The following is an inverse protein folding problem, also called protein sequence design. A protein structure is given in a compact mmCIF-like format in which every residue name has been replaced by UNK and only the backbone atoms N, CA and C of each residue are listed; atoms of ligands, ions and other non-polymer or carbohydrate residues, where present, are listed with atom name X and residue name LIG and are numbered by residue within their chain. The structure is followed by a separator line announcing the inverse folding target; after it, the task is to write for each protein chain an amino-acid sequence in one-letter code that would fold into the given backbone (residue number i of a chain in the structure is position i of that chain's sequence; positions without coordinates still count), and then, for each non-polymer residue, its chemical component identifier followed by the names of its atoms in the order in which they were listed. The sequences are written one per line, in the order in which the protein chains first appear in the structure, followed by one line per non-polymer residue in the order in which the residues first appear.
data_IF_126898535136
#
_entry.id   IF_126898535136
#
_cell.length_a   1.000
_cell.length_b   1.000
_cell.length_c   1.000
_cell.angle_alpha   90.00
_cell.angle_beta   90.00
_cell.angle_gamma   90.00
#
_symmetry.space_group_name_H-M   'P 1'
#
loop_
_entity.id
_entity.type
_entity.pdbx_description
1 polymer ?
#
# COMPACT_ATOMS: atom_id res chain seq x y z
N UNK A 1 -6.18 -31.21 -0.44
CA UNK A 1 -5.15 -31.00 -1.40
C UNK A 1 -5.37 -31.40 -2.67
N UNK A 2 -5.69 -30.29 -3.75
CA UNK A 2 -6.32 -30.21 -5.18
C UNK A 2 -5.96 -29.12 -5.76
N UNK A 3 -4.87 -28.35 -5.35
CA UNK A 3 -4.10 -27.48 -6.44
C UNK A 3 -3.62 -28.01 -7.20
N UNK A 4 -3.76 -27.75 -8.92
CA UNK A 4 -3.14 -28.05 -9.70
C UNK A 4 -1.59 -28.13 -9.74
N UNK A 5 -1.08 -29.07 -10.04
CA UNK A 5 0.57 -29.25 -10.20
C UNK A 5 0.85 -28.61 -12.14
N UNK A 6 1.48 -27.87 -11.36
CA UNK A 6 2.52 -26.76 -12.65
C UNK A 6 3.97 -27.89 -13.24
N UNK A 7 3.80 -26.87 -14.52
CA UNK A 7 5.41 -27.48 -15.07
C UNK A 7 5.98 -26.04 -15.52
N UNK A 8 6.62 -25.73 -14.24
CA UNK A 8 7.47 -24.20 -14.32
C UNK A 8 8.43 -24.45 -15.11
N UNK A 9 9.18 -25.91 -15.76
CA UNK A 9 10.67 -25.77 -16.45
C UNK A 9 10.72 -26.94 -17.44
N UNK A 10 11.29 -27.02 -18.01
CA UNK A 10 11.47 -28.56 -18.93
C UNK A 10 12.15 -29.86 -18.55
N UNK A 11 11.90 -30.24 -16.79
CA UNK A 11 12.10 -31.28 -16.45
C UNK A 11 10.93 -32.18 -17.04
N UNK A 12 11.26 -33.39 -16.87
CA UNK A 12 10.59 -34.82 -17.44
C UNK A 12 10.16 -35.66 -16.16
N UNK A 13 8.93 -36.55 -16.03
CA UNK A 13 8.90 -37.33 -15.46
C UNK A 13 8.16 -36.40 -13.81
N UNK A 14 8.19 -37.39 -12.84
CA UNK A 14 7.52 -36.92 -11.52
C UNK A 14 8.05 -35.99 -10.97
N UNK A 15 9.39 -35.34 -11.32
CA UNK A 15 9.85 -34.13 -10.97
C UNK A 15 9.53 -33.29 -11.74
N UNK A 16 9.11 -32.97 -12.56
CA UNK A 16 8.50 -31.87 -13.38
C UNK A 16 7.30 -31.06 -12.93
N UNK A 17 6.31 -32.10 -12.11
CA UNK A 17 5.30 -31.32 -11.58
C UNK A 17 5.39 -30.56 -10.28
N UNK A 18 5.02 -29.68 -9.64
CA UNK A 18 4.99 -28.58 -8.56
C UNK A 18 3.98 -28.09 -8.24
N UNK A 19 3.31 -27.86 -6.91
CA UNK A 19 2.36 -26.76 -6.77
C UNK A 19 2.24 -25.35 -7.24
N UNK A 20 1.73 -24.66 -7.60
CA UNK A 20 1.65 -23.20 -8.29
C UNK A 20 2.65 -22.20 -7.24
N UNK A 21 1.81 -22.88 -5.83
CA UNK A 21 2.52 -21.84 -4.38
C UNK A 21 3.69 -22.03 -4.37
N UNK A 22 4.37 -23.72 -4.44
CA UNK A 22 5.28 -24.08 -3.94
C UNK A 22 6.35 -23.19 -4.81
N UNK A 23 6.16 -22.83 -6.21
CA UNK A 23 7.48 -21.98 -6.83
C UNK A 23 7.20 -21.07 -6.16
N UNK A 24 5.56 -20.26 -6.10
CA UNK A 24 6.11 -18.53 -5.96
C UNK A 24 6.53 -18.27 -4.80
N UNK A 25 6.37 -18.94 -3.71
CA UNK A 25 7.42 -19.17 -2.41
C UNK A 25 8.85 -19.25 -2.27
N UNK A 26 9.34 -20.21 -3.25
CA UNK A 26 10.50 -20.01 -4.05
C UNK A 26 10.98 -19.20 -4.08
N UNK A 27 10.37 -18.43 -5.41
CA UNK A 27 10.60 -17.61 -6.30
C UNK A 27 10.81 -16.52 -5.04
N UNK A 28 9.76 -16.04 -4.26
CA UNK A 28 9.91 -15.12 -3.15
C UNK A 28 11.47 -14.83 -2.26
N UNK A 29 11.74 -16.27 -1.80
CA UNK A 29 13.13 -16.15 -1.12
C UNK A 29 13.80 -15.85 -2.04
N UNK A 30 14.56 -16.41 -3.09
CA UNK A 30 15.37 -16.23 -3.82
C UNK A 30 15.21 -14.85 -4.45
N UNK A 31 14.39 -14.15 -4.24
CA UNK A 31 14.31 -12.19 -4.58
C UNK A 31 14.35 -11.63 -3.35
N UNK A 32 13.91 -12.34 -1.82
CA UNK A 32 14.68 -11.87 -0.75
C UNK A 32 16.19 -12.21 -1.01
N UNK A 33 16.92 -12.70 -1.18
CA UNK A 33 18.42 -13.37 -1.09
C UNK A 33 19.31 -12.23 -2.16
N UNK A 34 18.43 -11.45 -3.07
CA UNK A 34 19.35 -10.68 -3.38
C UNK A 34 19.21 -11.07 -4.96
N UNK A 35 18.33 -12.42 -5.51
CA UNK A 35 18.82 -12.76 -6.90
C UNK A 35 17.87 -11.48 -8.12
N UNK A 36 18.77 -11.10 -8.44
CA UNK A 36 17.53 -10.29 -9.70
C UNK A 36 17.93 -10.78 -10.99
N UNK A 37 18.91 -11.91 -11.38
CA UNK A 37 18.87 -12.45 -12.54
C UNK A 37 17.07 -13.57 -12.54
N UNK A 38 17.30 -13.88 -13.92
CA UNK A 38 15.88 -14.30 -14.14
C UNK A 38 15.66 -15.73 -13.72
N UNK A 39 14.98 -16.51 -12.43
CA UNK A 39 14.93 -17.85 -11.65
C UNK A 39 15.41 -18.89 -12.59
N UNK A 40 15.91 -19.77 -12.32
CA UNK A 40 15.91 -20.91 -13.64
C UNK A 40 16.18 -22.19 -12.60
N UNK A 41 16.16 -23.12 -13.18
CA UNK A 41 15.63 -24.82 -12.64
C UNK A 41 17.16 -25.05 -11.79
N UNK A 42 17.76 -25.53 -10.89
CA UNK A 42 18.83 -25.71 -10.42
C UNK A 42 19.35 -27.64 -11.38
N UNK A 43 18.04 -28.05 -12.08
CA UNK A 43 18.32 -29.55 -12.54
C UNK A 43 18.41 -29.37 -14.05
N UNK A 44 17.52 -28.63 -14.70
CA UNK A 44 17.57 -28.40 -15.92
C UNK A 44 18.36 -27.10 -16.49
N UNK A 45 18.05 -26.08 -15.84
CA UNK A 45 18.55 -24.74 -15.93
C UNK A 45 18.10 -23.97 -16.64
N UNK A 46 16.42 -24.21 -17.25
CA UNK A 46 15.66 -24.24 -17.61
C UNK A 46 15.16 -23.06 -17.11
N UNK A 47 14.66 -21.65 -18.19
CA UNK A 47 14.13 -20.32 -16.72
C UNK A 47 12.90 -20.96 -16.59
N UNK A 48 12.36 -20.62 -15.75
CA UNK A 48 10.94 -20.46 -15.05
C UNK A 48 10.06 -20.46 -16.09
N UNK A 49 9.03 -20.89 -16.86
CA UNK A 49 8.13 -20.39 -17.71
C UNK A 49 6.78 -20.01 -16.35
N UNK A 50 6.44 -18.59 -16.55
CA UNK A 50 5.75 -18.41 -15.61
C UNK A 50 5.30 -16.80 -16.23
N UNK A 51 4.14 -15.91 -15.87
CA UNK A 51 3.93 -14.92 -16.15
C UNK A 51 4.08 -14.40 -15.22
N UNK A 52 4.43 -13.26 -14.65
CA UNK A 52 4.09 -12.42 -13.07
C UNK A 52 3.22 -11.20 -13.72
N UNK A 53 1.70 -11.29 -12.82
CA UNK A 53 0.96 -10.94 -12.95
C UNK A 53 1.36 -9.39 -12.22
N UNK A 54 2.36 -8.70 -12.29
CA UNK A 54 2.24 -7.40 -11.51
C UNK A 54 1.37 -6.68 -11.28
N UNK A 55 0.31 -6.28 -10.53
CA UNK A 55 -0.65 -5.46 -10.37
C UNK A 55 -0.03 -4.11 -10.74
N UNK A 56 -0.77 -3.69 -11.32
CA UNK A 56 -0.02 -2.38 -11.83
C UNK A 56 -0.44 -1.39 -10.97
N UNK A 57 0.06 -0.21 -11.20
CA UNK A 57 0.09 0.95 -10.39
C UNK A 57 -1.41 1.46 -10.50
N UNK A 58 -1.88 1.12 -11.28
CA UNK A 58 -3.40 1.86 -11.28
C UNK A 58 -4.42 1.25 -9.92
N UNK A 59 -3.73 -0.22 -9.52
CA UNK A 59 -4.67 -0.87 -8.81
C UNK A 59 -4.56 -0.96 -7.69
N UNK A 60 -3.41 -0.35 -7.53
CA UNK A 60 -2.73 -0.40 -6.15
C UNK A 60 -3.15 0.87 -5.46
N UNK A 61 -2.84 2.44 -6.18
CA UNK A 61 -3.33 3.39 -6.04
C UNK A 61 -4.70 3.22 -5.80
N UNK A 62 -5.87 3.01 -6.70
CA UNK A 62 -7.10 2.68 -6.58
C UNK A 62 -7.48 1.90 -5.09
N UNK A 63 -7.05 0.72 -4.54
CA UNK A 63 -7.59 0.41 -3.25
C UNK A 63 -6.92 1.68 -2.38
N UNK A 64 -5.61 2.00 -2.43
CA UNK A 64 -5.47 3.11 -1.11
C UNK A 64 -6.18 4.69 -1.64
N UNK A 65 -6.60 4.72 -2.48
CA UNK A 65 -7.25 5.90 -2.34
C UNK A 65 -9.00 5.32 -1.63
N UNK A 66 -9.49 4.21 -2.34
CA UNK A 66 -10.25 4.10 -1.56
C UNK A 66 -10.04 3.82 0.14
N UNK A 67 -9.42 3.33 0.87
CA UNK A 67 -8.65 3.32 2.06
C UNK A 67 -9.04 4.93 2.47
N UNK A 68 -8.12 5.68 1.63
CA UNK A 68 -8.59 7.09 2.51
C UNK A 68 -9.32 8.09 2.25
N UNK A 69 -10.63 7.57 1.37
CA UNK A 69 -11.82 7.92 1.27
C UNK A 69 -12.77 7.78 2.32
N UNK A 70 -12.66 6.48 2.81
CA UNK A 70 -13.21 5.86 3.77
C UNK A 70 -12.69 6.50 5.07
N UNK A 71 -11.64 6.58 5.95
CA UNK A 71 -10.91 7.23 6.79
C UNK A 71 -11.57 9.28 6.63
N UNK A 72 -11.20 9.31 5.07
CA UNK A 72 -11.63 10.84 5.37
C UNK A 72 -13.35 11.28 5.21
N UNK A 73 -13.99 10.17 5.27
CA UNK A 73 -15.82 9.66 5.53
C UNK A 73 -15.75 9.51 6.75
N UNK A 74 -15.16 8.93 7.41
CA UNK A 74 -14.79 8.03 9.09
C UNK A 74 -14.83 9.64 10.32
N UNK A 75 -13.44 10.46 9.61
CA UNK A 75 -13.52 11.95 10.69
C UNK A 75 -14.44 12.47 10.52
N UNK A 76 -14.61 12.88 8.93
CA UNK A 76 -15.79 14.23 8.49
C UNK A 76 -16.87 13.00 9.62
N UNK A 77 -17.62 11.96 9.20
CA UNK A 77 -18.78 11.58 10.11
C UNK A 77 -18.53 11.91 11.76
N UNK A 78 -17.54 12.31 12.20
CA UNK A 78 -17.05 12.59 13.65
C UNK A 78 -17.17 14.11 13.82
N UNK A 79 -16.71 14.62 12.84
CA UNK A 79 -16.57 15.90 13.39
C UNK A 79 -18.43 16.93 13.25
N UNK A 80 -18.73 15.93 12.09
CA UNK A 80 -20.48 16.32 12.03
C UNK A 80 -21.47 15.89 13.15
N UNK A 81 -20.71 14.48 13.87
CA UNK A 81 -21.50 14.20 14.90
C UNK A 81 -20.93 14.72 16.00
N UNK A 82 -19.91 15.51 16.60
CA UNK A 82 -19.46 16.00 16.89
C UNK A 82 -20.06 17.69 17.26
N UNK A 83 -20.55 18.25 16.04
CA UNK A 83 -20.73 19.83 15.38
C UNK A 83 -22.31 19.75 16.20
N UNK A 84 -23.12 18.01 15.98
CA UNK A 84 -24.39 18.20 16.20
C UNK A 84 -24.70 18.04 17.52
N UNK A 85 -24.26 17.05 18.18
CA UNK A 85 -24.19 16.89 19.55
C UNK A 85 -23.84 18.08 20.63
N UNK A 86 -22.78 18.77 20.07
CA UNK A 86 -22.73 20.57 20.66
C UNK A 86 -23.89 21.43 20.39
N UNK A 87 -24.54 20.93 19.76
CA UNK A 87 -25.99 22.13 19.11
C UNK A 87 -26.80 21.22 20.22
N UNK A 88 -27.12 20.34 20.07
CA UNK A 88 -27.66 19.45 20.86
C UNK A 88 -28.25 19.68 22.41
N UNK A 89 -26.54 19.74 22.87
CA UNK A 89 -25.95 20.40 24.39
C UNK A 89 -26.48 21.76 24.29
N UNK A 90 -26.17 22.43 23.64
CA UNK A 90 -26.65 24.39 23.60
C UNK A 90 -27.56 24.33 24.00
N UNK A 91 -28.78 23.84 24.81
CA UNK A 91 -29.94 25.17 25.55
C UNK A 91 -29.31 26.39 25.27
N UNK A 92 -29.39 27.31 24.58
CA UNK A 92 -29.16 29.26 24.29
C UNK A 92 -27.65 29.29 24.50
N UNK A 93 -26.99 28.63 25.04
CA UNK A 93 -25.94 29.19 25.57
C UNK A 93 -24.69 28.75 25.39
N UNK A 94 -24.24 28.39 24.01
CA UNK A 94 -22.86 28.21 23.88
C UNK A 94 -22.78 28.17 22.20
N UNK A 95 -21.86 28.58 21.60
CA UNK A 95 -20.91 29.53 22.09
C UNK A 95 -19.31 28.81 22.12
N UNK A 96 -19.53 27.78 21.22
CA UNK A 96 -18.28 27.33 20.61
C UNK A 96 -17.38 28.32 19.71
N UNK A 97 -16.66 29.29 20.08
CA UNK A 97 -16.16 30.40 18.88
C UNK A 97 -15.90 29.54 17.91
N UNK A 98 -17.01 30.64 16.82
CA UNK A 98 -16.16 30.23 15.42
C UNK A 98 -14.96 29.86 15.22
N UNK A 99 -14.01 30.70 15.85
CA UNK A 99 -12.47 30.04 15.62
C UNK A 99 -11.82 28.73 15.64
N UNK A 100 -12.67 28.34 16.84
CA UNK A 100 -12.65 26.73 16.99
C UNK A 100 -12.93 25.54 15.76
N UNK A 101 -14.03 26.54 15.22
CA UNK A 101 -14.80 25.15 14.72
C UNK A 101 -13.86 25.49 12.92
N UNK A 102 -13.18 26.81 12.85
CA UNK A 102 -12.42 26.62 11.66
C UNK A 102 -11.49 26.24 11.73
N UNK A 103 -10.67 26.66 13.27
CA UNK A 103 -9.15 25.52 13.57
C UNK A 103 -9.54 24.24 13.23
N UNK A 104 -10.13 23.25 14.12
CA UNK A 104 -10.43 22.03 13.67
C UNK A 104 -10.45 21.77 12.52
N UNK A 105 -11.29 22.22 11.61
CA UNK A 105 -11.43 21.53 9.93
C UNK A 105 -9.95 22.32 9.46
N UNK A 106 -9.29 23.46 9.99
CA UNK A 106 -8.01 23.88 9.03
C UNK A 106 -7.15 22.92 9.41
N UNK A 107 -7.03 22.15 10.54
CA UNK A 107 -6.08 21.25 11.25
C UNK A 107 -6.52 19.94 10.42
N UNK A 108 -7.47 19.55 10.20
CA UNK A 108 -8.24 18.51 9.13
C UNK A 108 -7.23 18.35 8.17
N UNK A 109 -7.77 19.52 7.15
CA UNK A 109 -8.05 19.69 6.04
C UNK A 109 -5.95 19.90 5.83
N UNK A 110 -5.35 20.13 6.49
CA UNK A 110 -4.03 20.38 6.57
C UNK A 110 -3.58 19.05 6.74
N UNK A 111 -3.80 17.88 7.55
CA UNK A 111 -3.20 16.62 8.03
C UNK A 111 -3.73 15.61 6.40
N UNK A 112 -4.85 15.82 6.02
CA UNK A 112 -5.47 15.17 4.99
C UNK A 112 -4.35 15.48 3.76
N UNK A 113 -4.44 17.24 3.44
CA UNK A 113 -3.30 17.84 2.53
C UNK A 113 -1.81 16.89 2.46
N UNK A 114 -1.20 16.74 3.56
CA UNK A 114 0.16 16.65 4.37
C UNK A 114 -0.22 15.15 3.41
N UNK A 115 -0.89 14.15 4.07
CA UNK A 115 -1.16 12.96 3.77
C UNK A 115 -1.08 12.43 2.04
N UNK A 116 -1.98 13.25 1.60
CA UNK A 116 -1.57 13.16 -0.06
C UNK A 116 -0.64 13.92 -0.50
N UNK A 117 -0.26 14.50 -0.28
CA UNK A 117 0.92 14.81 -0.60
C UNK A 117 2.36 14.10 -0.41
N UNK A 118 2.47 13.04 0.63
CA UNK A 118 2.94 11.87 1.19
C UNK A 118 2.88 10.71 0.18
N UNK A 119 1.71 10.37 -0.20
CA UNK A 119 1.39 9.11 -0.92
C UNK A 119 1.49 10.04 -2.79
N UNK A 120 1.03 11.21 -3.29
CA UNK A 120 1.66 11.43 -4.35
C UNK A 120 3.23 11.31 -4.41
N UNK A 121 4.07 11.71 -3.54
CA UNK A 121 5.55 11.73 -3.58
C UNK A 121 6.47 10.23 -3.52
N UNK A 122 5.37 9.46 -2.61
CA UNK A 122 6.13 8.29 -2.90
C UNK A 122 5.54 7.13 -4.00
N UNK A 123 4.62 7.82 -4.86
CA UNK A 123 3.94 7.30 -6.14
C UNK A 123 4.45 7.59 -7.50
N UNK A 124 5.57 7.23 -8.49
CA UNK A 124 5.64 5.73 -8.65
C UNK A 124 7.07 4.96 -7.66
N UNK A 125 7.09 3.99 -7.16
CA UNK A 125 7.95 3.01 -6.19
C UNK A 125 9.63 3.31 -6.90
N UNK A 126 9.41 2.94 -8.21
CA UNK A 126 10.62 2.75 -9.12
C UNK A 126 11.30 4.01 -10.02
N UNK A 127 10.95 5.38 -9.73
CA UNK A 127 11.50 6.61 -10.36
C UNK A 127 12.93 6.59 -9.23
N UNK A 128 14.01 7.36 -9.61
CA UNK A 128 15.18 7.60 -8.88
C UNK A 128 14.52 8.72 -7.97
N UNK A 129 15.05 8.97 -7.03
CA UNK A 129 14.71 10.00 -5.92
C UNK A 129 15.11 11.86 -6.45
N UNK A 130 13.85 12.28 -6.52
CA UNK A 130 13.68 13.46 -6.89
C UNK A 130 15.02 14.53 -6.13
N UNK A 131 15.78 15.24 -6.98
CA UNK A 131 16.82 15.87 -6.94
C UNK A 131 16.57 17.18 -6.42
N UNK A 132 15.19 17.66 -5.93
CA UNK A 132 15.02 18.43 -5.35
C UNK A 132 15.01 17.97 -3.87
N UNK A 133 15.25 19.34 -2.70
CA UNK A 133 15.92 18.69 -1.55
C UNK A 133 14.53 18.59 -0.19
N UNK A 134 13.48 19.51 -0.84
CA UNK A 134 12.50 19.51 -0.13
C UNK A 134 11.29 18.04 -0.57
N UNK A 135 11.55 17.97 -1.54
CA UNK A 135 10.65 16.56 -1.87
C UNK A 135 11.14 14.85 -1.37
N UNK A 136 12.55 15.52 -0.98
CA UNK A 136 13.21 14.20 -0.23
C UNK A 136 12.82 13.98 0.68
N UNK A 137 12.72 14.70 1.75
CA UNK A 137 12.28 14.93 3.15
C UNK A 137 11.07 14.34 3.29
N UNK A 138 9.76 14.52 2.10
CA UNK A 138 8.65 13.60 2.53
C UNK A 138 8.88 12.68 1.87
N UNK A 139 9.95 12.06 0.91
CA UNK A 139 10.01 10.48 0.80
C UNK A 139 10.29 9.67 1.74
N UNK A 140 9.42 8.70 2.03
CA UNK A 140 9.50 7.73 2.81
C UNK A 140 10.52 6.63 1.91
N UNK A 141 11.70 6.27 1.92
CA UNK A 141 12.33 5.36 1.54
C UNK A 141 12.71 4.09 2.33
N UNK A 142 11.79 3.60 3.38
CA UNK A 142 11.39 2.13 3.72
C UNK A 142 10.13 1.74 3.58
N UNK A 143 9.90 0.96 2.70
CA UNK A 143 8.90 -0.11 2.56
C UNK A 143 8.99 -0.89 3.26
N UNK A 144 10.08 -1.23 3.39
CA UNK A 144 9.90 -2.46 4.98
C UNK A 144 9.65 -2.16 6.34
N UNK A 145 9.80 -0.97 6.42
CA UNK A 145 9.30 -0.03 8.13
C UNK A 145 7.86 0.21 7.47
N UNK A 146 6.70 0.26 6.55
CA UNK A 146 5.44 0.31 5.89
C UNK A 146 4.89 -0.90 6.02
N UNK A 147 5.08 -1.94 5.35
CA UNK A 147 4.99 -3.30 6.09
C UNK A 147 5.07 -4.02 6.70
N UNK A 148 6.07 -3.70 8.01
CA UNK A 148 6.12 -3.89 9.72
C UNK A 148 4.65 -3.27 10.11
N UNK A 149 4.29 -2.14 9.99
CA UNK A 149 2.69 -1.61 10.68
C UNK A 149 1.62 -1.83 10.15
N UNK A 150 1.80 -2.47 8.75
CA UNK A 150 0.59 -3.49 8.25
C UNK A 150 0.28 -4.89 8.61
N UNK A 151 1.04 -5.39 9.10
CA UNK A 151 0.99 -6.23 9.85
C UNK A 151 0.51 -7.11 11.02
N UNK A 152 0.47 -6.10 11.85
CA UNK A 152 -0.05 -5.78 13.52
C UNK A 152 -1.80 -5.36 13.03
#
# INVERSE_FOLDING_TARGET
SGAPLVHPCACRGSMGGVHAECVERWLEHQRAAGAQERPCCSVCHAPYAGREVRPGPASYVWSKLRDAVGQLWRSMALILLLMGFQDACQGEAAVLPLATRTILAGLFWCSSARRFAELAVSLPMYRAPPRDPRLRRLHVSDPQALWRHLAE
#
